data_IF_436317876532
#
_entry.id   IF_436317876532
#
_cell.length_a   1.000
_cell.length_b   1.000
_cell.length_c   1.000
_cell.angle_alpha   90.00
_cell.angle_beta   90.00
_cell.angle_gamma   90.00
#
_symmetry.space_group_name_H-M   'P 1'
#
loop_
_entity.id
_entity.type
_entity.pdbx_description
1 polymer ?
#
# COMPACT_ATOMS: atom_id res chain seq x y z
N UNK A 1 -17.38 13.41 9.54
CA UNK A 1 -16.31 13.95 10.19
C UNK A 1 -15.04 12.96 10.31
N UNK A 2 -13.92 13.15 9.41
CA UNK A 2 -12.70 12.78 9.34
C UNK A 2 -12.21 12.20 10.77
N UNK A 3 -12.43 11.24 11.26
CA UNK A 3 -12.23 10.77 12.89
C UNK A 3 -10.51 10.74 12.50
N UNK A 4 -10.40 11.50 13.42
CA UNK A 4 -8.84 11.71 13.67
C UNK A 4 -7.99 10.53 14.08
N UNK A 5 -6.75 9.90 12.81
CA UNK A 5 -6.02 8.88 13.35
C UNK A 5 -5.59 8.84 14.87
N UNK A 6 -5.81 7.70 15.64
CA UNK A 6 -5.12 7.85 16.94
C UNK A 6 -3.12 7.39 17.05
N UNK A 7 -2.96 6.85 18.21
CA UNK A 7 -1.52 6.07 18.01
C UNK A 7 -1.67 5.04 17.10
N UNK A 8 -0.55 5.07 15.98
CA UNK A 8 -0.04 4.05 15.29
C UNK A 8 0.83 3.02 15.22
N UNK A 9 0.93 1.69 15.17
CA UNK A 9 1.91 0.98 15.66
C UNK A 9 2.72 0.86 13.88
N UNK A 10 3.61 1.10 14.19
CA UNK A 10 4.75 0.87 13.17
C UNK A 10 4.50 -1.04 12.82
N UNK A 11 4.32 -0.98 11.23
CA UNK A 11 4.85 -2.98 10.72
C UNK A 11 6.09 -2.54 10.10
N UNK A 12 6.27 -1.87 9.10
CA UNK A 12 7.38 -1.41 8.60
C UNK A 12 7.86 -0.52 7.92
N UNK A 13 8.89 -0.08 8.39
CA UNK A 13 9.62 1.00 7.74
C UNK A 13 11.27 0.87 7.07
N UNK A 14 11.07 1.37 5.91
CA UNK A 14 12.67 1.90 5.31
C UNK A 14 12.60 2.69 4.08
N UNK A 15 13.34 3.22 3.38
CA UNK A 15 13.88 4.42 2.83
C UNK A 15 12.80 4.37 1.92
N UNK A 16 11.51 3.44 1.01
CA UNK A 16 10.96 3.96 0.29
C UNK A 16 9.28 3.79 0.34
N UNK A 17 8.82 3.17 1.74
CA UNK A 17 7.83 3.39 2.31
C UNK A 17 8.01 2.87 3.84
N UNK A 18 6.55 3.21 4.41
CA UNK A 18 6.02 2.96 5.70
C UNK A 18 4.89 2.88 5.85
N UNK A 19 4.54 1.77 6.52
CA UNK A 19 3.53 0.69 6.88
C UNK A 19 2.76 0.76 8.32
N UNK A 20 1.72 1.73 8.78
CA UNK A 20 1.34 1.53 10.15
C UNK A 20 -0.09 1.22 10.31
N UNK A 21 -0.46 0.75 11.42
CA UNK A 21 -1.58 -0.10 11.72
C UNK A 21 -1.91 0.75 12.90
N UNK A 22 -3.07 1.31 12.71
CA UNK A 22 -3.84 2.59 13.17
C UNK A 22 -4.64 1.84 13.88
N UNK A 23 -4.71 2.43 15.64
CA UNK A 23 -5.54 1.57 16.48
C UNK A 23 -7.13 1.98 16.16
N UNK A 24 -7.81 2.67 15.18
CA UNK A 24 -8.79 2.67 14.06
C UNK A 24 -9.17 1.25 13.13
N UNK A 25 -8.44 0.58 13.15
CA UNK A 25 -8.77 -0.56 12.26
C UNK A 25 -8.06 -0.21 10.28
N UNK A 26 -7.18 0.79 10.50
CA UNK A 26 -6.95 1.43 9.20
C UNK A 26 -5.68 0.90 8.94
N UNK A 27 -4.91 0.48 7.99
CA UNK A 27 -3.69 0.59 7.60
C UNK A 27 -3.07 1.71 6.80
N UNK A 28 -2.11 2.51 7.05
CA UNK A 28 -1.63 3.46 6.35
C UNK A 28 -0.21 3.41 5.41
N UNK A 29 -0.33 3.79 4.21
CA UNK A 29 0.95 2.95 3.64
C UNK A 29 1.36 4.81 3.24
N UNK A 30 2.49 4.95 3.64
CA UNK A 30 3.25 6.28 3.24
C UNK A 30 4.37 5.99 1.69
N UNK A 31 4.32 6.07 1.11
CA UNK A 31 5.28 6.44 0.10
C UNK A 31 6.09 7.61 0.15
N UNK A 32 7.60 7.19 0.47
CA UNK A 32 8.35 8.72 0.91
C UNK A 32 8.14 9.55 -0.26
N UNK A 33 8.89 8.90 -1.68
CA UNK A 33 9.05 9.07 -3.03
C UNK A 33 7.76 10.05 -3.76
N UNK A 34 6.58 9.65 -3.37
CA UNK A 34 5.70 10.12 -3.91
C UNK A 34 4.82 12.03 -2.75
N UNK A 35 5.09 10.91 -1.97
CA UNK A 35 4.81 11.82 -0.14
C UNK A 35 3.41 11.65 -0.33
N UNK A 36 2.52 10.28 -0.59
CA UNK A 36 1.26 9.73 -0.58
C UNK A 36 1.16 9.03 0.72
N UNK A 37 0.08 8.96 0.96
CA UNK A 37 -0.51 8.07 2.64
C UNK A 37 -1.50 7.56 1.96
N UNK A 38 -1.78 6.03 1.40
CA UNK A 38 -3.24 5.91 1.39
C UNK A 38 -3.75 5.14 2.66
N UNK A 39 -4.61 5.24 2.97
CA UNK A 39 -5.22 4.92 4.18
C UNK A 39 -6.92 3.72 3.84
N UNK A 40 -6.28 2.22 4.00
CA UNK A 40 -7.13 1.59 4.02
C UNK A 40 -7.96 0.34 4.86
N UNK A 41 -8.63 -0.36 5.12
CA UNK A 41 -8.89 -1.55 5.71
C UNK A 41 -7.54 -2.30 6.11
N UNK A 42 -7.57 -2.77 6.58
CA UNK A 42 -6.65 -4.50 6.63
C UNK A 42 -7.18 -5.19 5.62
N UNK A 43 -8.13 -5.40 5.02
CA UNK A 43 -8.18 -6.76 4.04
C UNK A 43 -8.26 -5.78 2.61
N UNK A 44 -8.85 -4.73 2.47
CA UNK A 44 -8.36 -4.02 1.34
C UNK A 44 -6.77 -4.19 1.45
N UNK A 45 -5.47 -3.76 2.64
CA UNK A 45 -4.00 -3.69 2.21
C UNK A 45 -3.82 -4.77 1.92
N UNK A 46 -4.50 -6.05 2.55
CA UNK A 46 -3.75 -7.27 1.88
C UNK A 46 -4.26 -8.07 0.78
N UNK A 47 -5.03 -7.15 0.07
CA UNK A 47 -5.19 -7.78 -1.39
C UNK A 47 -4.69 -6.99 -2.25
N UNK A 48 -4.38 -5.60 -2.15
CA UNK A 48 -3.30 -4.68 -2.78
C UNK A 48 -1.94 -5.09 -2.71
N UNK A 49 -1.99 -5.90 -1.32
CA UNK A 49 -0.40 -6.15 -1.08
C UNK A 49 0.06 -7.50 -1.74
N UNK A 50 -1.17 -8.60 -2.14
CA UNK A 50 -0.97 -9.49 -2.82
C UNK A 50 -0.95 -9.28 -4.31
N UNK A 51 -1.40 -8.60 -4.78
CA UNK A 51 -1.38 -7.49 -6.35
C UNK A 51 0.02 -7.04 -6.41
N UNK A 52 0.10 -6.39 -5.46
CA UNK A 52 1.42 -5.98 -5.94
C UNK A 52 2.33 -6.73 -6.28
N UNK A 53 2.94 -7.62 -4.69
CA UNK A 53 3.36 -9.09 -5.03
C UNK A 53 3.82 -9.83 -6.38
N UNK A 54 2.48 -10.21 -6.53
CA UNK A 54 1.88 -10.79 -7.99
C UNK A 54 3.01 -10.05 -9.41
N UNK A 55 2.29 -8.38 -9.33
CA UNK A 55 3.19 -7.29 -10.13
C UNK A 55 4.46 -7.58 -10.15
N UNK A 56 4.91 -7.37 -9.08
CA UNK A 56 6.70 -7.58 -9.03
C UNK A 56 7.40 -8.98 -9.57
N UNK A 57 6.34 -9.77 -9.11
CA UNK A 57 7.38 -11.29 -10.11
C UNK A 57 7.05 -11.39 -11.36
N UNK A 58 6.06 -10.43 -11.70
CA UNK A 58 5.98 -10.32 -13.38
C UNK A 58 6.47 -9.39 -14.17
N UNK A 59 7.14 -8.55 -13.19
CA UNK A 59 8.12 -6.74 -13.80
C UNK A 59 9.15 -7.75 -14.72
N UNK A 60 9.65 -8.92 -13.39
CA UNK A 60 10.91 -9.79 -14.39
C UNK A 60 10.76 -10.41 -15.55
N UNK A 61 9.41 -10.98 -15.75
CA UNK A 61 8.77 -11.96 -16.87
C UNK A 61 8.86 -11.35 -17.83
N UNK A 62 8.32 -12.36 -19.02
CA UNK A 62 7.70 -11.82 -20.33
C UNK A 62 6.31 -11.46 -20.03
N UNK A 63 6.15 -10.12 -20.73
CA UNK A 63 4.85 -8.88 -20.38
C UNK A 63 3.51 -9.98 -21.07
N UNK A 64 2.87 -10.78 -20.01
CA UNK A 64 1.37 -11.09 -20.34
C UNK A 64 0.46 -10.86 -19.77
N UNK A 65 0.44 -9.25 -20.03
CA UNK A 65 -0.94 -8.67 -19.35
C UNK A 65 -1.71 -7.65 -20.40
N UNK A 66 -2.50 -7.59 -21.05
CA UNK A 66 -2.57 -6.87 -21.93
C UNK A 66 -2.92 -5.12 -21.66
N UNK A 67 -3.07 -4.74 -22.87
CA UNK A 67 -2.53 -3.16 -22.88
C UNK A 67 -3.37 -2.73 -22.34
N UNK A 68 -3.40 -1.94 -21.29
CA UNK A 68 -4.18 -0.91 -20.59
C UNK A 68 -3.72 0.48 -20.69
N UNK A 69 -4.43 1.66 -21.27
CA UNK A 69 -4.08 3.28 -20.72
C UNK A 69 -4.20 3.38 -19.58
N UNK A 70 -3.65 4.38 -18.76
CA UNK A 70 -3.88 5.13 -17.47
C UNK A 70 -3.69 6.30 -17.22
N UNK A 71 -4.15 7.55 -17.00
CA UNK A 71 -4.34 8.53 -16.96
C UNK A 71 -3.77 9.45 -16.47
#
# INVERSE_FOLDING_TARGET
MASNCGPHTELVSNNTLRVTRCSCGTVHVTLFASGVTVRMNAETFRNVASGLKLASDRIDGSPQLGTTTIN
#
